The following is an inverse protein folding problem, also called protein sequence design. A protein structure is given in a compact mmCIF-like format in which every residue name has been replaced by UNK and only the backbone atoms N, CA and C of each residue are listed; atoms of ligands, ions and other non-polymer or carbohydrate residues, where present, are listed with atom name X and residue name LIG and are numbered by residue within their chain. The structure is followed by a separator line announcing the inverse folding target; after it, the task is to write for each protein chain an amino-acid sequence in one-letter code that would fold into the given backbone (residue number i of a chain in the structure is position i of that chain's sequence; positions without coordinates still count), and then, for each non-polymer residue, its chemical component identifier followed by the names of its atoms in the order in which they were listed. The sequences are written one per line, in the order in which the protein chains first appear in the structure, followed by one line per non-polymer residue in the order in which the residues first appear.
data_IF_975079906163
#
_entry.id   IF_975079906163
#
_cell.length_a   1.000
_cell.length_b   1.000
_cell.length_c   1.000
_cell.angle_alpha   90.00
_cell.angle_beta   90.00
_cell.angle_gamma   90.00
#
_symmetry.space_group_name_H-M   'P 1'
#
loop_
_entity.id
_entity.type
_entity.pdbx_description
1 polymer ?
#
# COMPACT_ATOMS: atom_id res chain seq x y z
N UNK A 1 9.68 -11.74 13.61
CA UNK A 1 8.52 -10.75 12.88
C UNK A 1 7.80 -9.84 13.32
N UNK A 2 7.98 -8.97 13.58
CA UNK A 2 7.43 -7.53 14.28
C UNK A 2 5.85 -7.14 13.68
N UNK A 3 5.71 -7.61 12.63
CA UNK A 3 4.51 -7.93 12.38
C UNK A 3 3.50 -8.82 12.85
N UNK A 4 3.96 -10.22 13.16
CA UNK A 4 3.52 -11.28 13.60
C UNK A 4 3.25 -11.26 15.13
N UNK A 5 3.85 -10.45 16.08
CA UNK A 5 3.54 -9.60 17.43
C UNK A 5 2.55 -8.84 17.70
N UNK A 6 2.13 -7.77 16.54
CA UNK A 6 1.53 -6.81 17.09
C UNK A 6 0.34 -7.49 16.95
N UNK A 7 -0.14 -8.29 15.76
CA UNK A 7 -1.28 -9.08 15.48
C UNK A 7 -1.76 -9.86 17.08
N UNK A 8 -0.82 -10.35 17.35
CA UNK A 8 -1.23 -11.44 18.78
C UNK A 8 -2.12 -10.96 19.87
N UNK A 9 -1.33 -9.48 19.91
CA UNK A 9 -1.57 -8.24 21.18
C UNK A 9 -2.67 -7.74 21.06
N UNK A 10 -3.93 -7.62 19.88
CA UNK A 10 -4.92 -6.64 20.11
C UNK A 10 -5.68 -7.45 19.13
N UNK A 11 -6.41 -8.16 19.99
CA UNK A 11 -7.75 -8.62 19.58
C UNK A 11 -8.72 -7.57 20.46
N UNK A 12 -9.35 -6.34 20.09
CA UNK A 12 -10.33 -5.44 20.47
C UNK A 12 -10.82 -4.95 19.13
N UNK A 13 -12.39 -5.17 19.07
CA UNK A 13 -12.73 -4.84 18.05
C UNK A 13 -12.59 -4.93 16.23
N UNK A 14 -13.33 -4.77 15.27
CA UNK A 14 -12.74 -5.30 14.32
C UNK A 14 -11.90 -3.86 13.54
N UNK A 15 -11.62 -3.33 14.03
CA UNK A 15 -10.94 -1.57 14.02
C UNK A 15 -10.22 -1.83 13.01
N UNK A 16 -9.98 -2.17 11.71
CA UNK A 16 -9.14 -2.20 10.79
C UNK A 16 -9.22 -0.25 10.35
N UNK A 17 -7.97 0.18 9.61
CA UNK A 17 -7.78 1.01 8.99
C UNK A 17 -8.92 1.17 8.22
N UNK A 18 -9.75 1.88 7.89
CA UNK A 18 -11.00 2.22 6.72
C UNK A 18 -10.62 1.90 5.39
N UNK A 19 -10.98 1.32 4.49
CA UNK A 19 -10.38 1.20 3.34
C UNK A 19 -10.31 2.04 2.18
N UNK A 20 -11.07 3.25 2.49
CA UNK A 20 -11.17 4.20 1.84
C UNK A 20 -9.51 5.38 2.10
N UNK A 21 -8.93 5.10 3.52
CA UNK A 21 -7.59 5.78 4.21
C UNK A 21 -6.77 5.17 3.33
N UNK A 22 -6.40 3.74 2.81
CA UNK A 22 -5.53 2.64 2.32
C UNK A 22 -5.71 3.18 0.66
N UNK A 23 -6.88 3.62 -0.01
CA UNK A 23 -7.37 4.38 -1.51
C UNK A 23 -6.41 5.22 -1.49
N UNK A 24 -6.76 6.31 -0.65
CA UNK A 24 -6.49 7.83 -0.36
C UNK A 24 -5.00 7.51 -0.48
N UNK A 25 -4.24 6.71 0.21
CA UNK A 25 -2.78 6.34 0.23
C UNK A 25 -2.20 6.16 -0.75
N UNK A 26 -3.09 5.03 -1.53
CA UNK A 26 -2.71 4.28 -2.58
C UNK A 26 -2.18 5.36 -3.88
N UNK A 27 -3.48 6.36 -3.69
CA UNK A 27 -3.89 7.42 -4.91
C UNK A 27 -2.22 8.35 -4.98
N UNK A 28 -1.84 8.75 -3.81
CA UNK A 28 -0.48 9.53 -3.37
C UNK A 28 0.52 9.01 -3.90
N UNK A 29 0.75 7.18 -3.70
CA UNK A 29 1.24 6.56 -4.43
C UNK A 29 1.97 6.29 -5.52
N UNK A 30 0.47 6.35 -6.53
CA UNK A 30 0.07 6.65 -7.52
C UNK A 30 1.07 8.46 -8.15
N UNK A 31 0.24 9.05 -7.62
CA UNK A 31 0.51 10.72 -8.07
C UNK A 31 2.25 10.91 -7.74
N UNK A 32 2.88 10.57 -6.96
CA UNK A 32 4.47 10.38 -6.89
C UNK A 32 4.85 9.78 -7.72
N UNK A 33 4.78 8.51 -8.20
CA UNK A 33 4.99 7.38 -8.91
C UNK A 33 5.35 8.26 -10.49
N UNK A 34 4.21 8.91 -10.96
CA UNK A 34 3.77 9.33 -12.24
C UNK A 34 4.68 10.75 -12.32
N UNK A 35 4.91 11.16 -11.10
CA UNK A 35 5.71 12.71 -11.04
C UNK A 35 7.21 12.28 -11.06
N UNK A 36 7.65 11.53 -10.33
CA UNK A 36 9.29 10.73 -10.16
C UNK A 36 9.83 10.64 -11.48
N UNK A 37 8.68 10.22 -12.37
CA UNK A 37 8.72 10.06 -13.60
C UNK A 37 9.20 10.81 -14.67
N UNK A 38 8.23 11.54 -14.63
CA UNK A 38 8.51 13.18 -15.53
C UNK A 38 9.84 14.10 -14.77
N UNK A 39 10.12 13.86 -13.72
CA UNK A 39 11.13 14.17 -13.02
C UNK A 39 13.03 13.26 -13.67
N UNK A 40 12.47 11.81 -13.90
CA UNK A 40 13.94 11.37 -14.26
C UNK A 40 13.95 10.37 -13.38
N UNK A 41 13.30 10.46 -12.18
CA UNK A 41 14.02 9.65 -10.97
C UNK A 41 13.31 7.89 -10.28
N UNK A 42 12.69 7.86 -11.37
CA UNK A 42 12.14 6.60 -11.95
C UNK A 42 11.78 6.32 -13.43
N UNK A 43 11.85 5.05 -13.66
CA UNK A 43 11.59 4.88 -15.11
C UNK A 43 10.18 4.83 -15.74
N UNK A 44 9.84 5.36 -16.37
CA UNK A 44 8.24 5.41 -17.21
C UNK A 44 8.05 3.82 -16.78
N UNK A 45 8.18 2.56 -17.00
CA UNK A 45 7.83 1.11 -17.03
C UNK A 45 7.41 0.99 -15.29
N UNK A 46 8.62 1.06 -14.39
CA UNK A 46 8.14 1.03 -13.05
C UNK A 46 6.99 2.20 -12.60
N UNK A 47 6.71 3.19 -13.03
CA UNK A 47 5.59 4.38 -12.92
C UNK A 47 4.62 3.72 -13.27
N UNK A 48 4.21 2.89 -14.38
CA UNK A 48 3.38 2.50 -15.29
C UNK A 48 2.72 1.14 -14.15
N UNK A 49 3.62 0.29 -13.86
CA UNK A 49 3.74 -1.11 -13.16
C UNK A 49 3.12 -0.39 -11.68
N UNK A 50 3.44 0.63 -11.17
CA UNK A 50 3.16 1.14 -9.46
C UNK A 50 1.48 1.86 -10.03
N UNK A 51 1.35 2.74 -10.86
CA UNK A 51 0.17 3.22 -11.89
C UNK A 51 -1.00 1.37 -11.37
N UNK A 52 -1.09 0.54 -12.33
CA UNK A 52 -1.58 -0.23 -12.54
C UNK A 52 -1.96 -1.57 -11.52
N UNK A 53 -0.81 -1.49 -10.52
CA UNK A 53 -1.03 -1.95 -8.98
C UNK A 53 -2.02 -1.09 -8.42
N UNK A 54 -2.19 0.27 -8.20
CA UNK A 54 -2.77 1.44 -7.32
C UNK A 54 -3.97 1.38 -8.24
N UNK A 55 -4.65 0.93 -9.00
CA UNK A 55 -5.35 0.67 -9.52
C UNK A 55 -6.88 -0.40 -9.07
N UNK A 56 -5.40 -1.41 -9.41
CA UNK A 56 -6.28 -2.69 -8.63
C UNK A 56 -6.41 -2.40 -6.78
N UNK A 57 -5.68 -1.78 -6.38
CA UNK A 57 -6.44 -1.72 -4.75
C UNK A 57 -7.45 -0.78 -4.77
N UNK A 58 -7.59 0.49 -5.40
CA UNK A 58 -8.54 1.33 -5.90
C UNK A 58 -10.16 0.12 -6.06
N UNK A 59 -9.92 -0.40 -6.82
CA UNK A 59 -10.56 -1.42 -7.21
C UNK A 59 -11.34 -2.73 -6.17
N UNK A 60 -10.53 -2.46 -5.07
CA UNK A 60 -10.92 -3.55 -4.24
C UNK A 60 -10.26 -4.89 -4.18
N UNK A 61 -9.32 -4.68 -4.93
CA UNK A 61 -8.74 -6.64 -5.76
C UNK A 61 -7.91 -6.83 -4.48
N UNK A 62 -7.13 -6.18 -3.79
CA UNK A 62 -6.36 -6.39 -2.38
C UNK A 62 -6.62 -5.74 -1.29
N UNK A 63 -7.76 -5.93 -1.10
CA UNK A 63 -8.55 -5.07 0.84
C UNK A 63 -7.72 -6.37 1.42
N UNK A 64 -8.31 -7.53 1.25
CA UNK A 64 -7.44 -8.50 2.25
C UNK A 64 -5.91 -8.61 2.63
N UNK A 65 -5.03 -7.79 1.88
CA UNK A 65 -3.80 -7.14 2.05
C UNK A 65 -3.40 -6.18 2.91
N UNK A 66 -4.72 -5.98 3.67
CA UNK A 66 -4.62 -4.50 4.36
C UNK A 66 -4.78 -4.94 6.00
N UNK A 67 -4.49 -5.62 6.76
CA UNK A 67 -5.14 -6.43 7.59
C UNK A 67 -4.48 -5.42 9.16
N UNK A 68 -4.02 -4.49 8.96
CA UNK A 68 -3.95 -3.42 10.19
C UNK A 68 -4.72 -2.51 10.65
N UNK A 69 -4.20 -2.52 11.92
CA UNK A 69 -5.51 -1.81 12.65
C UNK A 69 -5.54 -0.24 13.23
N UNK A 70 -6.50 0.46 13.39
CA UNK A 70 -6.36 1.74 13.87
C UNK A 70 -5.35 2.11 15.00
N UNK A 71 -5.09 0.80 15.55
CA UNK A 71 -4.06 1.24 16.81
C UNK A 71 -3.00 1.24 16.62
N UNK A 72 -2.41 1.81 15.81
CA UNK A 72 -1.15 1.90 15.38
C UNK A 72 0.06 3.16 16.24
N UNK A 73 1.42 3.15 16.03
CA UNK A 73 1.35 4.49 16.06
C UNK A 73 1.42 5.78 15.67
N UNK A 74 0.63 6.33 16.02
CA UNK A 74 -0.06 7.52 15.82
C UNK A 74 0.33 8.45 14.63
N UNK A 75 1.72 8.49 14.39
CA UNK A 75 1.95 9.02 13.00
C UNK A 75 1.60 8.38 11.19
N UNK A 76 0.94 7.11 11.84
CA UNK A 76 0.31 6.28 10.28
C UNK A 76 1.74 5.70 9.67
N UNK A 77 2.70 5.49 10.23
CA UNK A 77 4.02 5.04 10.10
C UNK A 77 3.81 3.50 9.16
N UNK A 78 3.20 2.64 10.51
CA UNK A 78 2.82 1.01 9.27
C UNK A 78 1.38 0.82 8.22
N UNK A 79 0.76 1.58 8.51
CA UNK A 79 0.38 1.99 7.34
C UNK A 79 0.26 1.75 5.71
N UNK A 80 1.53 3.55 5.98
CA UNK A 80 1.83 3.62 5.04
C UNK A 80 3.40 2.82 4.38
N UNK A 81 3.70 1.86 5.06
CA UNK A 81 4.63 1.12 4.68
C UNK A 81 3.33 -0.49 4.23
N UNK A 82 2.72 -0.88 5.13
CA UNK A 82 2.00 -1.93 4.32
C UNK A 82 1.37 -1.31 2.70
N UNK A 83 1.28 0.04 2.42
CA UNK A 83 0.62 0.26 1.15
C UNK A 83 1.89 -0.29 0.52
N UNK A 84 3.16 0.33 0.63
CA UNK A 84 4.49 0.48 -0.26
C UNK A 84 4.92 -1.12 -0.04
N UNK A 85 4.88 -1.67 0.18
CA UNK A 85 4.99 -3.23 0.21
C UNK A 85 3.82 -4.19 -0.35
N UNK A 86 2.73 -3.88 -0.46
CA UNK A 86 1.74 -4.52 -1.53
C UNK A 86 2.27 -3.91 -2.89
N UNK A 87 2.62 -2.37 -2.52
CA UNK A 87 2.60 -2.10 -4.38
C UNK A 87 3.88 -2.72 -4.76
N UNK A 88 4.47 -2.73 -4.38
CA UNK A 88 5.87 -3.44 -4.87
C UNK A 88 6.04 -4.53 -4.77
N UNK A 89 5.55 -5.13 -4.42
CA UNK A 89 5.30 -6.88 -4.36
C UNK A 89 4.44 -7.34 -5.69
N UNK A 90 3.33 -6.28 -5.56
CA UNK A 90 2.63 -6.90 -6.82
C UNK A 90 3.37 -6.35 -8.51
N UNK A 91 3.48 -5.20 -7.82
CA UNK A 91 4.34 -4.49 -9.30
C UNK A 91 5.50 -5.78 -9.92
N UNK A 92 6.02 -6.30 -8.68
CA UNK A 92 7.32 -6.74 -9.40
C UNK A 92 6.92 -8.38 -10.08
N UNK A 93 5.24 -9.09 -9.70
CA UNK A 93 4.54 -10.16 -10.19
C UNK A 93 4.38 -9.49 -11.68
N UNK A 94 3.90 -8.39 -11.59
CA UNK A 94 3.47 -8.19 -13.00
C UNK A 94 4.92 -8.05 -14.12
N UNK A 95 6.08 -7.64 -13.45
CA UNK A 95 7.43 -7.21 -14.22
C UNK A 95 8.16 -8.83 -14.78
N UNK A 96 7.80 -9.59 -14.15
CA UNK A 96 8.12 -11.35 -13.99
C UNK A 96 7.11 -11.79 -15.25
N UNK A 97 5.48 -11.10 -15.26
CA UNK A 97 4.71 -11.69 -16.52
C UNK A 97 4.77 -11.70 -17.98
#
# INVERSE_FOLDING_TARGET
PQTQRSFNNFKIGDHRIPIEQIKALALVKKACALTNAKCGAVTEEKAKLIAQVVDEIVDGKWDDEFPLTVFQTGSGTQTNMNVNEVIAHRAKQLDES
#
